data_IF_168389517051
#
_entry.id   IF_168389517051
#
_cell.length_a   1.000
_cell.length_b   1.000
_cell.length_c   1.000
_cell.angle_alpha   90.00
_cell.angle_beta   90.00
_cell.angle_gamma   90.00
#
_symmetry.space_group_name_H-M   'P 1'
#
loop_
_entity.id
_entity.type
_entity.pdbx_description
1 polymer ?
#
# COMPACT_ATOMS: atom_id res chain seq x y z
N UNK A 1 18.94 -4.25 -7.48
CA UNK A 1 18.69 -4.76 -8.63
C UNK A 1 18.31 -3.48 -9.50
N UNK A 2 17.98 -3.70 -10.85
CA UNK A 2 17.86 -2.99 -12.21
C UNK A 2 16.07 -2.45 -11.86
N UNK A 3 16.00 -1.72 -12.59
CA UNK A 3 14.50 -1.61 -13.26
C UNK A 3 15.07 -0.80 -14.60
N UNK A 4 13.99 -0.75 -15.18
CA UNK A 4 13.95 -0.49 -16.81
C UNK A 4 13.03 0.57 -16.82
N UNK A 5 13.12 2.36 -17.27
CA UNK A 5 12.33 3.27 -16.93
C UNK A 5 11.14 3.06 -18.08
N UNK A 6 10.16 3.16 -18.39
CA UNK A 6 9.11 3.11 -19.02
C UNK A 6 8.96 4.43 -20.22
N UNK A 7 9.67 5.80 -19.54
CA UNK A 7 10.01 6.40 -20.80
C UNK A 7 11.17 6.32 -21.31
N UNK A 8 12.07 6.37 -20.94
CA UNK A 8 13.43 6.25 -21.62
C UNK A 8 14.21 4.94 -22.04
N UNK A 9 13.65 3.53 -21.39
CA UNK A 9 14.52 2.49 -21.48
C UNK A 9 15.43 2.09 -21.38
N UNK A 10 16.12 3.07 -20.27
CA UNK A 10 17.47 3.09 -19.58
C UNK A 10 17.18 2.02 -18.03
N UNK A 11 18.57 1.24 -18.11
CA UNK A 11 18.28 0.98 -16.71
C UNK A 11 18.54 1.38 -15.47
N UNK A 12 18.00 1.86 -14.76
CA UNK A 12 18.06 2.52 -13.17
C UNK A 12 18.73 1.32 -12.84
N UNK A 13 19.90 1.68 -11.90
CA UNK A 13 20.23 0.92 -10.79
C UNK A 13 19.69 1.43 -9.16
N UNK A 14 19.09 0.23 -8.87
CA UNK A 14 18.39 0.31 -7.54
C UNK A 14 18.71 0.00 -6.19
N UNK A 15 19.29 0.91 -5.07
CA UNK A 15 19.56 0.67 -4.09
C UNK A 15 17.98 0.48 -3.08
N UNK A 16 17.55 -0.49 -2.35
CA UNK A 16 16.12 0.24 -1.58
C UNK A 16 17.20 -0.49 -0.27
N UNK A 17 16.86 0.75 0.72
CA UNK A 17 17.19 0.38 2.33
C UNK A 17 16.34 -0.98 2.95
N UNK A 18 16.85 -1.28 3.57
CA UNK A 18 16.63 -2.57 3.80
C UNK A 18 15.40 -2.53 5.18
N UNK A 19 15.37 -1.43 5.77
CA UNK A 19 14.23 -0.61 7.22
C UNK A 19 13.11 0.05 6.94
N UNK A 20 12.50 0.42 5.67
CA UNK A 20 11.56 1.26 5.72
C UNK A 20 10.60 0.68 5.28
N UNK A 21 9.55 0.55 6.27
CA UNK A 21 7.89 0.50 5.55
C UNK A 21 7.84 1.29 4.36
N UNK A 22 8.00 2.40 4.25
CA UNK A 22 7.84 3.40 3.51
C UNK A 22 7.95 3.33 1.88
N UNK A 23 7.11 3.29 0.86
CA UNK A 23 7.23 3.15 -0.57
C UNK A 23 8.52 3.81 -0.85
N UNK A 24 9.49 2.90 -1.51
CA UNK A 24 10.85 3.42 -2.03
C UNK A 24 10.31 4.37 -3.05
N UNK A 25 10.78 5.71 -3.71
CA UNK A 25 11.08 6.62 -4.30
C UNK A 25 12.46 6.71 -5.54
N UNK A 26 11.96 6.18 -6.59
CA UNK A 26 13.68 6.22 -7.36
C UNK A 26 13.63 7.25 -8.36
N UNK A 27 14.64 8.09 -8.78
CA UNK A 27 14.20 8.44 -9.99
C UNK A 27 15.27 7.91 -11.39
N UNK A 28 14.63 7.91 -12.09
CA UNK A 28 15.26 7.68 -13.53
C UNK A 28 16.65 7.86 -13.73
N UNK A 29 18.02 7.08 -13.89
CA UNK A 29 18.63 7.84 -14.54
C UNK A 29 19.04 8.36 -15.28
N UNK A 30 18.25 7.66 -16.34
CA UNK A 30 17.77 8.56 -17.96
C UNK A 30 16.85 9.75 -18.02
N UNK A 31 16.01 9.73 -17.48
CA UNK A 31 15.15 11.40 -17.92
C UNK A 31 14.29 11.67 -16.77
N UNK A 32 15.64 11.31 -15.65
CA UNK A 32 14.94 11.84 -14.03
C UNK A 32 13.10 11.40 -13.49
N UNK A 33 12.55 10.87 -14.32
CA UNK A 33 11.26 10.30 -13.97
C UNK A 33 11.25 9.56 -12.75
N UNK A 34 9.81 10.20 -11.57
CA UNK A 34 9.87 9.39 -10.48
C UNK A 34 9.36 7.84 -10.43
N UNK A 35 9.78 7.13 -9.71
CA UNK A 35 8.94 6.01 -10.03
C UNK A 35 8.57 5.62 -8.48
N UNK A 36 7.76 5.50 -8.02
CA UNK A 36 6.87 4.46 -6.33
C UNK A 36 7.34 3.21 -6.57
N UNK A 37 8.25 2.49 -5.91
CA UNK A 37 8.36 1.19 -5.84
C UNK A 37 6.75 0.74 -4.48
N UNK A 38 6.55 -0.42 -4.87
CA UNK A 38 5.50 -0.79 -3.86
C UNK A 38 6.05 -1.99 -2.99
N UNK A 39 7.05 -1.40 -2.57
CA UNK A 39 8.20 -2.64 -1.99
C UNK A 39 7.55 -2.47 -0.15
N UNK A 40 6.68 -3.64 0.22
CA UNK A 40 6.18 -3.88 1.16
C UNK A 40 7.83 -5.48 1.10
N UNK A 41 8.65 -5.15 1.85
CA UNK A 41 9.70 -5.88 2.33
C UNK A 41 9.74 -6.73 3.55
N UNK A 42 9.65 -7.97 3.40
CA UNK A 42 9.62 -8.87 4.35
C UNK A 42 11.61 -9.09 4.38
N UNK A 43 12.10 -9.21 5.31
CA UNK A 43 13.71 -9.16 5.65
C UNK A 43 14.75 -10.04 5.04
N UNK A 44 16.21 -10.28 4.84
CA UNK A 44 17.07 -10.75 3.69
C UNK A 44 16.88 -12.03 3.16
N UNK A 45 16.02 -13.12 4.69
CA UNK A 45 15.63 -14.25 3.29
C UNK A 45 14.33 -14.00 2.02
N UNK A 46 13.53 -12.94 2.02
CA UNK A 46 13.15 -12.55 1.15
C UNK A 46 13.60 -11.77 -0.46
N UNK A 47 14.96 -11.63 -0.41
CA UNK A 47 14.95 -11.38 -1.30
C UNK A 47 15.63 -12.94 -2.48
N UNK A 48 16.03 -13.24 -1.99
CA UNK A 48 15.99 -14.42 -2.60
C UNK A 48 14.99 -15.37 -3.32
N UNK A 49 13.73 -14.95 -2.39
CA UNK A 49 12.51 -15.48 -2.94
C UNK A 49 12.26 -14.64 -4.26
N UNK A 50 12.26 -13.28 -3.99
CA UNK A 50 12.62 -11.86 -5.19
C UNK A 50 12.79 -12.43 -6.04
N UNK A 51 14.22 -12.47 -6.53
CA UNK A 51 15.11 -12.99 -7.36
C UNK A 51 14.40 -14.36 -8.09
N UNK A 52 14.26 -15.42 -7.31
CA UNK A 52 13.68 -16.38 -8.02
C UNK A 52 12.50 -16.48 -8.49
N UNK A 53 11.33 -15.52 -7.95
CA UNK A 53 10.15 -14.72 -8.92
C UNK A 53 10.41 -14.58 -9.89
N UNK A 54 10.95 -13.10 -10.20
CA UNK A 54 11.54 -12.64 -11.03
C UNK A 54 11.99 -13.38 -12.26
N UNK A 55 12.91 -14.41 -12.16
CA UNK A 55 13.48 -15.60 -13.08
C UNK A 55 12.27 -15.99 -13.31
N UNK A 56 11.69 -16.77 -12.50
CA UNK A 56 10.78 -17.99 -13.12
C UNK A 56 9.43 -17.00 -14.40
N UNK A 57 9.51 -15.65 -13.57
CA UNK A 57 8.36 -14.70 -14.72
C UNK A 57 8.88 -14.38 -15.86
N UNK A 58 9.82 -13.78 -15.88
CA UNK A 58 10.90 -13.95 -16.94
C UNK A 58 11.41 -14.83 -17.95
N UNK A 59 10.76 -16.38 -17.75
CA UNK A 59 11.39 -17.53 -18.00
C UNK A 59 9.78 -17.09 -18.78
N UNK A 60 8.58 -17.33 -17.88
CA UNK A 60 7.58 -17.75 -18.27
C UNK A 60 6.86 -16.95 -19.36
N UNK A 61 7.46 -15.78 -19.07
CA UNK A 61 6.72 -14.85 -20.43
C UNK A 61 7.99 -14.14 -21.40
N UNK A 62 8.79 -14.92 -21.03
CA UNK A 62 9.86 -14.92 -22.17
C UNK A 62 10.23 -12.91 -22.83
N UNK A 63 10.58 -12.62 -21.03
CA UNK A 63 10.95 -11.16 -21.16
C UNK A 63 12.50 -11.00 -20.75
N UNK A 64 13.05 -9.88 -20.30
CA UNK A 64 14.41 -9.58 -19.47
C UNK A 64 13.96 -9.51 -18.07
N UNK A 65 15.27 -10.07 -17.30
CA UNK A 65 15.03 -9.98 -15.82
C UNK A 65 14.70 -8.66 -15.43
N UNK A 66 15.26 -7.28 -16.00
CA UNK A 66 14.77 -6.26 -15.80
C UNK A 66 13.60 -6.16 -15.76
N UNK A 67 13.02 -6.03 -16.77
CA UNK A 67 11.62 -6.26 -17.60
C UNK A 67 10.56 -6.70 -16.19
N UNK A 68 11.14 -8.34 -15.56
CA UNK A 68 10.34 -9.24 -14.99
C UNK A 68 10.07 -8.17 -13.31
N UNK A 69 11.45 -7.61 -13.23
CA UNK A 69 11.47 -6.67 -12.06
C UNK A 69 10.81 -5.56 -12.02
N UNK A 70 10.55 -4.83 -13.01
CA UNK A 70 9.65 -3.85 -13.36
C UNK A 70 8.18 -4.01 -13.10
N UNK A 71 7.74 -5.00 -13.83
CA UNK A 71 6.26 -5.83 -13.33
C UNK A 71 6.05 -5.56 -12.32
N UNK A 72 6.71 -6.90 -11.52
CA UNK A 72 6.59 -7.23 -10.26
C UNK A 72 6.15 -6.36 -9.74
N UNK A 73 6.78 -5.39 -9.28
CA UNK A 73 7.16 -4.18 -8.66
C UNK A 73 6.14 -2.65 -9.62
N UNK A 74 5.28 -3.40 -10.26
CA UNK A 74 4.00 -2.30 -10.82
C UNK A 74 4.75 -1.14 -11.50
N UNK A 75 5.98 -0.76 -12.19
CA UNK A 75 6.31 -0.10 -12.87
C UNK A 75 6.22 0.09 -13.95
N UNK A 76 5.78 -1.30 -14.63
CA UNK A 76 5.90 -1.82 -15.89
C UNK A 76 4.74 -2.65 -16.60
N UNK A 77 3.92 -2.44 -17.04
CA UNK A 77 3.06 -3.41 -17.87
C UNK A 77 3.76 -4.72 -18.66
N UNK A 78 3.23 -5.91 -18.72
CA UNK A 78 3.93 -6.67 -19.33
C UNK A 78 3.78 -6.58 -20.90
N UNK A 79 2.60 -5.88 -21.56
CA UNK A 79 2.75 -5.88 -22.84
C UNK A 79 4.06 -4.32 -23.17
N UNK A 80 4.11 -3.61 -22.19
CA UNK A 80 5.34 -2.40 -22.45
C UNK A 80 6.44 -3.38 -22.59
N UNK A 81 6.82 -4.09 -21.88
CA UNK A 81 7.85 -5.18 -21.64
C UNK A 81 8.42 -5.98 -22.47
N UNK A 82 6.91 -6.03 -23.11
CA UNK A 82 7.47 -7.06 -24.46
C UNK A 82 7.78 -6.39 -25.74
N UNK A 83 6.94 -5.68 -25.95
CA UNK A 83 7.36 -4.43 -26.79
C UNK A 83 8.86 -3.77 -27.09
N UNK A 84 9.65 -3.80 -25.60
CA UNK A 84 11.17 -3.13 -25.72
C UNK A 84 11.80 -4.58 -26.10
N UNK A 85 11.57 -5.81 -26.12
CA UNK A 85 12.17 -6.80 -26.45
C UNK A 85 12.31 -7.06 -28.55
N UNK A 86 11.23 -6.59 -28.75
CA UNK A 86 11.01 -6.37 -30.21
C UNK A 86 11.74 -5.19 -30.88
N UNK A 87 12.64 -4.43 -30.04
CA UNK A 87 13.26 -3.29 -30.00
C UNK A 87 14.66 -3.56 -29.94
N UNK A 88 15.15 -4.76 -29.75
CA UNK A 88 16.35 -5.10 -29.74
C UNK A 88 16.69 -6.18 -30.80
N UNK A 89 18.04 -5.61 -31.46
CA UNK A 89 18.06 -6.30 -32.86
C UNK A 89 18.58 -8.37 -32.14
N UNK A 90 17.88 -9.27 -32.69
CA UNK A 90 18.01 -10.27 -32.31
C UNK A 90 19.48 -10.64 -32.48
N UNK A 91 19.35 -11.10 -30.57
CA UNK A 91 20.90 -11.33 -30.03
C UNK A 91 21.71 -12.70 -31.52
N UNK A 92 22.59 -11.79 -32.36
CA UNK A 92 23.87 -12.36 -33.35
C UNK A 92 23.37 -14.13 -32.63
N UNK A 93 23.50 -15.20 -33.20
CA UNK A 93 24.13 -16.29 -32.84
C UNK A 93 25.79 -16.25 -32.12
N UNK A 94 26.05 -16.32 -31.22
CA UNK A 94 27.54 -16.60 -30.66
C UNK A 94 27.55 -17.47 -31.64
N UNK A 95 29.72 -17.01 -32.49
CA UNK A 95 30.14 -17.77 -32.69
C UNK A 95 30.60 -18.66 -32.09
N UNK A 96 30.99 -19.74 -31.81
CA UNK A 96 31.42 -21.12 -31.01
C UNK A 96 32.83 -20.46 -30.19
N UNK A 97 32.41 -20.63 -28.86
CA UNK A 97 33.51 -20.71 -28.25
C UNK A 97 34.66 -21.73 -28.20
N UNK A 98 36.03 -21.58 -28.39
CA UNK A 98 37.13 -22.86 -28.79
C UNK A 98 37.13 -22.80 -27.33
N UNK A 99 37.15 -24.29 -26.88
CA UNK A 99 37.39 -25.26 -25.67
C UNK A 99 38.22 -24.77 -25.00
N UNK A 100 38.55 -24.74 -23.84
CA UNK A 100 39.68 -23.80 -23.15
C UNK A 100 40.80 -24.55 -22.67
N UNK A 101 41.75 -24.70 -23.27
CA UNK A 101 43.74 -25.55 -23.12
C UNK A 101 43.85 -25.77 -21.72
N UNK A 102 44.34 -26.67 -21.51
CA UNK A 102 44.81 -27.61 -20.53
C UNK A 102 45.51 -26.45 -19.59
N UNK A 103 45.12 -26.65 -18.12
CA UNK A 103 45.80 -25.55 -17.02
C UNK A 103 46.69 -26.98 -16.46
N UNK A 104 48.25 -26.05 -15.91
CA UNK A 104 49.12 -26.82 -15.72
C UNK A 104 48.99 -27.08 -14.42
N UNK A 105 49.66 -27.90 -13.37
CA UNK A 105 49.48 -28.19 -12.34
C UNK A 105 50.46 -27.99 -11.05
N UNK A 106 50.53 -27.69 -10.14
CA UNK A 106 51.52 -27.12 -9.51
C UNK A 106 51.08 -26.94 -7.85
N UNK A 107 51.85 -26.80 -6.61
CA UNK A 107 52.08 -27.56 -5.73
C UNK A 107 51.56 -27.33 -4.24
N UNK A 108 50.96 -28.52 -3.45
CA UNK A 108 50.69 -27.83 -2.20
C UNK A 108 51.56 -27.64 -0.98
N UNK A 109 51.22 -26.88 -0.24
CA UNK A 109 52.06 -26.50 0.77
C UNK A 109 50.83 -25.92 2.23
N UNK A 110 51.25 -26.61 3.19
CA UNK A 110 50.82 -26.29 4.54
C UNK A 110 50.61 -25.70 5.07
N UNK A 111 50.05 -25.28 6.46
CA UNK A 111 49.22 -24.72 7.69
C UNK A 111 49.81 -23.72 8.24
N UNK A 112 49.47 -23.02 9.10
CA UNK A 112 49.69 -22.54 10.39
C UNK A 112 48.54 -22.09 10.95
N UNK A 113 48.27 -22.74 12.20
CA UNK A 113 48.90 -22.44 13.37
C UNK A 113 47.61 -21.28 14.29
N UNK A 114 47.62 -21.70 15.87
CA UNK A 114 46.87 -21.03 16.66
C UNK A 114 46.83 -19.49 16.72
N UNK A 115 45.98 -18.79 17.35
CA UNK A 115 45.93 -17.15 17.28
C UNK A 115 44.84 -16.82 18.40
N UNK A 116 45.22 -17.25 19.57
CA UNK A 116 44.24 -16.20 20.83
C UNK A 116 44.36 -14.81 20.78
N UNK A 117 43.12 -14.46 21.35
CA UNK A 117 42.88 -13.19 21.48
C UNK A 117 41.67 -12.34 21.73
N UNK A 118 41.18 -12.23 23.29
CA UNK A 118 40.35 -11.88 24.29
C UNK A 118 39.52 -11.05 23.88
N UNK A 119 38.17 -11.35 23.91
CA UNK A 119 37.26 -10.26 24.71
C UNK A 119 37.14 -8.81 24.96
N UNK A 120 35.99 -8.39 24.55
CA UNK A 120 35.51 -6.98 24.73
C UNK A 120 33.75 -7.52 24.72
N UNK A 121 33.11 -6.55 25.81
CA UNK A 121 31.75 -7.40 26.36
C UNK A 121 30.64 -6.77 25.94
N UNK A 122 29.17 -6.74 25.87
CA UNK A 122 28.06 -6.75 26.24
C UNK A 122 27.23 -5.82 25.91
N UNK A 123 25.88 -5.73 25.86
CA UNK A 123 24.47 -6.90 26.34
C UNK A 123 23.48 -6.91 25.57
N UNK A 124 22.37 -7.76 25.90
CA UNK A 124 22.24 -8.87 26.54
C UNK A 124 21.01 -9.65 25.77
N UNK A 125 21.04 -10.13 26.23
CA UNK A 125 20.19 -11.28 26.14
C UNK A 125 19.43 -12.33 27.37
N UNK A 126 18.34 -12.29 28.17
CA UNK A 126 18.08 -12.95 29.21
C UNK A 126 18.17 -14.31 29.20
N UNK A 127 18.36 -14.45 30.56
CA UNK A 127 18.61 -16.36 30.90
C UNK A 127 17.08 -16.42 30.98
N UNK A 128 17.05 -17.87 30.02
CA UNK A 128 15.62 -18.56 30.23
C UNK A 128 16.68 -20.20 30.97
N UNK A 129 16.21 -20.22 31.86
CA UNK A 129 16.54 -21.49 33.13
C UNK A 129 16.47 -22.89 32.53
N UNK A 130 16.73 -22.96 30.94
CA UNK A 130 16.66 -24.51 30.71
C UNK A 130 18.41 -24.55 30.71
N UNK A 131 18.50 -26.07 31.67
CA UNK A 131 19.94 -26.47 31.59
C UNK A 131 20.26 -26.79 30.43
N UNK A 132 21.61 -26.28 30.14
CA UNK A 132 22.14 -26.04 29.23
C UNK A 132 23.01 -27.49 28.70
N UNK A 133 22.95 -27.98 27.49
CA UNK A 133 23.08 -29.59 27.41
C UNK A 133 24.92 -29.30 27.12
N UNK A 134 25.38 -30.36 28.15
CA UNK A 134 26.92 -30.13 27.77
C UNK A 134 27.47 -30.97 26.27
N UNK A 135 26.50 -31.97 25.89
CA UNK A 135 26.89 -32.03 24.44
C UNK A 135 27.48 -30.93 23.30
N UNK A 136 26.82 -29.54 23.32
CA UNK A 136 26.98 -28.39 22.79
C UNK A 136 27.80 -27.87 23.16
N UNK A 137 28.53 -27.73 24.78
CA UNK A 137 29.73 -27.19 25.00
C UNK A 137 30.56 -28.08 24.01
N UNK A 138 31.06 -29.44 23.98
CA UNK A 138 31.94 -30.25 23.48
C UNK A 138 31.80 -29.73 21.96
N UNK A 139 30.69 -29.51 21.26
CA UNK A 139 30.54 -29.70 20.13
C UNK A 139 31.33 -28.16 19.58
N UNK A 140 31.02 -27.11 20.00
CA UNK A 140 31.63 -25.82 20.34
C UNK A 140 33.14 -25.80 20.70
N UNK A 141 33.25 -26.59 21.45
CA UNK A 141 34.62 -26.53 21.83
C UNK A 141 35.57 -27.60 20.78
N UNK A 142 35.02 -27.82 19.88
CA UNK A 142 36.03 -28.87 19.02
C UNK A 142 35.89 -27.72 17.52
N UNK A 143 35.11 -26.88 17.62
CA UNK A 143 34.63 -25.89 16.54
C UNK A 143 33.43 -26.46 15.53
N UNK A 144 32.51 -27.47 15.77
CA UNK A 144 32.16 -28.03 14.79
C UNK A 144 30.87 -27.23 15.16
N UNK A 145 30.48 -26.49 15.90
CA UNK A 145 29.31 -25.43 16.14
C UNK A 145 29.70 -24.28 16.61
N UNK A 146 29.13 -23.45 16.31
CA UNK A 146 29.45 -21.34 16.54
C UNK A 146 28.51 -21.29 17.72
N UNK A 147 28.64 -21.02 19.13
CA UNK A 147 28.22 -20.33 20.25
C UNK A 147 27.06 -19.86 19.89
N UNK A 148 26.67 -18.85 18.76
CA UNK A 148 25.35 -18.49 18.69
C UNK A 148 24.56 -19.96 17.94
N UNK A 149 24.45 -20.77 17.16
CA UNK A 149 24.27 -21.57 17.01
C UNK A 149 23.71 -22.78 18.04
N UNK A 150 25.08 -22.92 18.83
CA UNK A 150 24.34 -23.79 20.03
C UNK A 150 23.41 -23.17 21.05
N UNK A 151 23.02 -21.37 21.05
CA UNK A 151 22.17 -20.77 22.04
C UNK A 151 21.07 -21.11 21.22
N UNK A 152 20.80 -20.48 19.95
CA UNK A 152 19.85 -21.05 18.61
C UNK A 152 19.23 -22.79 18.75
N UNK A 153 20.25 -23.80 19.34
CA UNK A 153 19.72 -24.87 19.64
C UNK A 153 19.22 -24.99 20.94
N UNK A 154 19.70 -24.39 21.94
CA UNK A 154 19.39 -24.75 23.32
C UNK A 154 17.89 -24.48 23.52
N UNK A 155 17.06 -23.69 22.56
CA UNK A 155 15.36 -23.86 22.39
C UNK A 155 15.31 -24.67 21.65
N UNK A 156 15.05 -26.56 21.50
CA UNK A 156 15.05 -27.11 20.54
C UNK A 156 13.44 -27.54 20.44
N UNK A 157 12.32 -26.47 21.20
CA UNK A 157 11.50 -26.03 20.47
C UNK A 157 10.88 -24.84 19.69
N UNK A 158 11.75 -23.73 19.71
CA UNK A 158 12.07 -22.77 19.07
C UNK A 158 12.42 -23.05 17.42
N UNK A 159 13.69 -24.40 17.79
CA UNK A 159 13.93 -24.53 16.47
C UNK A 159 13.19 -25.38 15.67
N UNK A 160 12.51 -26.42 16.11
CA UNK A 160 11.42 -27.05 15.42
C UNK A 160 10.21 -26.26 15.33
N UNK A 161 9.48 -25.38 16.07
CA UNK A 161 8.68 -23.83 15.21
C UNK A 161 9.11 -23.82 13.99
N UNK A 162 10.10 -23.10 14.55
CA UNK A 162 10.61 -22.26 12.34
C UNK A 162 10.98 -23.45 12.12
N UNK A 163 11.00 -24.78 11.83
CA UNK A 163 11.22 -25.28 11.17
C UNK A 163 10.31 -26.29 10.50
N UNK A 164 9.20 -26.27 11.26
CA UNK A 164 8.01 -26.67 11.27
C UNK A 164 6.93 -25.32 10.54
N UNK A 165 6.97 -23.99 10.65
CA UNK A 165 6.73 -23.07 9.88
C UNK A 165 7.23 -22.77 8.65
N UNK A 166 8.51 -23.17 8.29
CA UNK A 166 9.36 -22.69 7.24
C UNK A 166 8.86 -23.85 5.97
N UNK A 167 8.78 -25.03 6.51
CA UNK A 167 8.50 -26.23 5.65
C UNK A 167 7.38 -26.82 6.02
N UNK A 168 6.32 -26.35 6.25
CA UNK A 168 4.60 -26.89 6.80
C UNK A 168 5.32 -28.45 7.42
N UNK A 169 6.32 -28.51 7.73
CA UNK A 169 6.58 -29.85 8.90
C UNK A 169 5.48 -30.64 9.96
N UNK A 170 4.65 -31.22 9.94
CA UNK A 170 3.99 -31.62 11.62
C UNK A 170 5.35 -31.63 12.44
N UNK A 171 4.36 -30.65 13.13
CA UNK A 171 5.68 -31.09 15.08
C UNK A 171 6.60 -32.35 14.95
N UNK A 172 6.47 -33.08 15.03
CA UNK A 172 7.06 -34.61 15.45
C UNK A 172 8.26 -34.33 14.34
N UNK A 173 7.94 -34.27 12.81
CA UNK A 173 8.68 -34.56 12.06
C UNK A 173 10.06 -33.04 12.23
N UNK A 174 9.51 -32.28 13.01
CA UNK A 174 10.42 -30.52 13.12
C UNK A 174 11.02 -30.74 13.83
N UNK A 175 10.60 -31.82 14.95
CA UNK A 175 11.52 -31.61 16.44
C UNK A 175 12.49 -32.87 16.02
N UNK A 176 12.46 -34.07 15.13
CA UNK A 176 13.21 -34.94 14.68
C UNK A 176 14.43 -34.09 13.72
N UNK A 177 13.80 -33.38 13.40
CA UNK A 177 15.23 -32.77 12.22
C UNK A 177 15.67 -31.32 12.84
N UNK A 178 15.47 -30.69 14.19
CA UNK A 178 15.77 -30.29 15.20
C UNK A 178 16.71 -31.03 16.16
N UNK A 179 16.53 -32.16 16.40
CA UNK A 179 17.46 -33.27 17.22
C UNK A 179 19.09 -33.62 16.01
N UNK A 180 18.62 -33.28 14.12
CA UNK A 180 19.25 -33.72 13.64
C UNK A 180 19.20 -35.08 13.21
N UNK A 181 18.11 -36.19 13.97
CA UNK A 181 17.95 -37.69 13.86
C UNK A 181 17.46 -37.57 12.18
N UNK A 182 16.96 -36.81 11.67
CA UNK A 182 16.58 -36.74 9.99
C UNK A 182 16.72 -35.73 9.10
N UNK A 183 17.45 -35.44 8.10
CA UNK A 183 17.55 -34.38 7.26
C UNK A 183 16.16 -33.73 6.89
N UNK A 184 16.10 -32.10 6.66
CA UNK A 184 14.85 -31.85 6.23
C UNK A 184 14.58 -32.32 4.99
N UNK A 185 15.57 -32.68 4.24
CA UNK A 185 14.66 -33.73 3.04
C UNK A 185 14.10 -34.95 3.16
N UNK A 186 14.49 -35.68 4.20
CA UNK A 186 13.79 -36.93 4.56
C UNK A 186 12.65 -36.80 5.43
N UNK A 187 12.77 -35.87 5.74
CA UNK A 187 11.55 -35.39 6.85
C UNK A 187 10.35 -34.96 5.75
N UNK A 188 10.57 -34.30 4.48
CA UNK A 188 9.63 -33.77 3.30
C UNK A 188 9.70 -35.28 2.94
N UNK A 189 10.03 -36.17 2.47
CA UNK A 189 9.89 -37.17 1.98
C UNK A 189 8.51 -38.15 3.18
N UNK A 190 9.30 -38.01 3.93
CA UNK A 190 8.15 -38.78 4.76
C UNK A 190 6.83 -37.81 5.06
N UNK A 191 7.18 -36.92 5.26
CA UNK A 191 5.52 -35.91 5.14
C UNK A 191 4.43 -36.46 4.17
N UNK A 192 5.17 -36.14 2.89
CA UNK A 192 4.88 -36.70 1.46
C UNK A 192 3.99 -38.22 1.43
N UNK A 193 5.01 -38.97 2.13
CA UNK A 193 4.72 -40.54 2.29
C UNK A 193 3.28 -40.74 3.50
N UNK A 194 3.25 -39.69 4.07
CA UNK A 194 2.11 -39.67 4.99
C UNK A 194 0.66 -39.26 4.12
N UNK A 195 1.09 -38.10 3.81
CA UNK A 195 -0.02 -37.67 3.10
C UNK A 195 -0.61 -38.30 2.15
N UNK A 196 0.29 -38.61 1.52
CA UNK A 196 -0.45 -40.27 -0.07
C UNK A 196 -1.08 -41.10 0.93
N UNK A 197 -0.76 -41.70 2.48
CA UNK A 197 -1.36 -42.84 3.16
C UNK A 197 -2.79 -42.53 3.80
N UNK A 198 -2.68 -41.35 3.83
CA UNK A 198 -4.01 -40.54 4.79
C UNK A 198 -4.91 -39.76 3.70
N UNK A 199 -5.97 -40.70 4.20
CA UNK A 199 -7.07 -40.92 2.74
C UNK A 199 -7.44 -38.87 2.30
N UNK A 200 -8.00 -38.41 1.95
CA UNK A 200 -8.12 -37.19 1.94
C UNK A 200 -9.49 -36.41 2.62
N UNK A 201 -9.04 -35.62 3.84
CA UNK A 201 -9.61 -36.11 5.06
C UNK A 201 -11.07 -35.65 4.42
N UNK A 202 -12.29 -36.50 5.19
CA UNK A 202 -13.40 -36.55 4.83
C UNK A 202 -13.87 -34.80 4.91
N UNK A 203 -14.16 -34.16 3.81
CA UNK A 203 -14.58 -33.01 3.22
C UNK A 203 -15.87 -33.24 4.11
N UNK A 204 -16.24 -32.83 5.47
CA UNK A 204 -16.89 -32.80 6.31
C UNK A 204 -18.08 -31.31 5.10
N UNK A 205 -18.61 -32.29 4.26
CA UNK A 205 -19.77 -31.51 3.11
C UNK A 205 -20.61 -30.62 4.25
N UNK A 206 -20.50 -29.75 5.42
CA UNK A 206 -21.32 -28.75 5.74
C UNK A 206 -21.73 -28.49 4.62
N UNK A 207 -23.12 -29.03 4.17
CA UNK A 207 -24.07 -29.55 3.22
C UNK A 207 -24.02 -28.22 2.45
N UNK A 208 -23.49 -28.29 0.70
CA UNK A 208 -23.69 -27.16 0.34
C UNK A 208 -25.25 -26.81 0.10
N UNK A 209 -26.41 -27.20 0.74
CA UNK A 209 -27.17 -26.82 1.04
C UNK A 209 -27.61 -25.64 1.96
N UNK A 210 -27.08 -26.57 3.26
CA UNK A 210 -26.23 -25.62 4.84
C UNK A 210 -26.20 -23.83 4.33
N UNK A 211 -24.66 -24.19 3.14
CA UNK A 211 -24.20 -22.57 2.60
C UNK A 211 -25.44 -21.90 2.24
N UNK A 212 -25.25 -22.33 1.01
CA UNK A 212 -26.38 -21.57 0.39
C UNK A 212 -27.99 -21.40 0.86
N UNK A 213 -28.14 -21.69 1.63
CA UNK A 213 -29.48 -21.72 3.03
C UNK A 213 -29.28 -20.51 3.75
N UNK A 214 -27.87 -20.50 4.42
CA UNK A 214 -27.37 -19.74 5.36
C UNK A 214 -27.12 -17.94 4.61
N UNK A 215 -26.40 -18.25 2.89
CA UNK A 215 -26.83 -17.25 2.07
C UNK A 215 -28.20 -16.52 2.18
N UNK A 216 -28.89 -17.65 1.62
CA UNK A 216 -30.47 -17.03 1.11
C UNK A 216 -31.00 -16.27 2.28
N UNK A 217 -30.94 -16.58 3.80
CA UNK A 217 -31.03 -15.97 4.92
C UNK A 217 -30.76 -14.59 5.08
N UNK A 218 -29.46 -14.56 5.16
CA UNK A 218 -28.97 -12.91 5.44
C UNK A 218 -29.11 -12.46 3.69
N UNK A 219 -29.46 -12.95 2.84
CA UNK A 219 -29.81 -12.12 1.67
C UNK A 219 -31.47 -11.10 1.75
N UNK A 220 -32.32 -12.35 2.26
CA UNK A 220 -33.57 -12.00 2.26
C UNK A 220 -33.54 -10.90 3.49
N UNK A 221 -32.98 -11.06 4.70
CA UNK A 221 -32.73 -10.15 5.52
C UNK A 221 -32.45 -8.40 5.21
N UNK A 222 -31.76 -8.73 4.50
CA UNK A 222 -30.58 -7.26 4.08
C UNK A 222 -31.67 -6.95 2.78
N UNK A 223 -32.23 -7.33 2.37
CA UNK A 223 -33.50 -7.31 0.83
C UNK A 223 -34.94 -6.54 1.61
N UNK A 224 -35.16 -7.19 2.67
CA UNK A 224 -36.35 -6.52 3.81
C UNK A 224 -36.32 -5.33 4.37
N UNK A 225 -34.84 -5.06 4.73
CA UNK A 225 -34.43 -4.20 5.91
C UNK A 225 -33.92 -2.89 4.78
N UNK A 226 -33.91 -2.73 3.26
CA UNK A 226 -33.54 -1.80 2.26
C UNK A 226 -35.31 -1.71 2.04
N UNK A 227 -35.69 -2.47 1.63
CA UNK A 227 -37.56 -2.13 1.65
C UNK A 227 -38.04 -1.37 2.35
N UNK A 228 -38.29 -1.68 3.53
CA UNK A 228 -38.43 -1.32 5.09
C UNK A 228 -37.81 0.22 4.77
N UNK A 229 -36.42 0.90 4.90
CA UNK A 229 -35.98 2.04 4.68
C UNK A 229 -36.39 2.64 3.45
N UNK A 230 -36.57 2.37 2.28
CA UNK A 230 -37.14 3.06 0.99
C UNK A 230 -38.29 3.73 1.76
N UNK A 231 -39.50 2.35 2.19
CA UNK A 231 -41.14 2.68 2.85
C UNK A 231 -40.95 3.87 3.38
N UNK A 232 -39.61 4.20 4.29
CA UNK A 232 -40.03 5.21 5.39
C UNK A 232 -39.96 6.78 4.73
N UNK A 233 -38.59 6.42 4.03
CA UNK A 233 -37.69 7.44 2.83
C UNK A 233 -38.82 8.50 2.25
N UNK A 234 -39.76 7.13 1.66
CA UNK A 234 -40.50 7.77 0.70
C UNK A 234 -41.66 7.95 1.59
N UNK A 235 -42.01 7.87 2.38
CA UNK A 235 -43.44 8.76 3.23
C UNK A 235 -42.90 9.49 3.97
N UNK A 236 -41.39 9.82 4.37
CA UNK A 236 -40.99 11.48 4.91
C UNK A 236 -41.41 11.93 3.35
N UNK A 237 -40.76 11.83 2.59
CA UNK A 237 -40.51 12.34 1.14
C UNK A 237 -41.85 13.35 0.93
N UNK A 238 -43.42 12.28 0.82
CA UNK A 238 -44.80 12.47 0.39
C UNK A 238 -45.46 13.39 1.85
N UNK A 239 -44.86 13.44 2.85
CA UNK A 239 -45.39 14.27 3.81
C UNK A 239 -44.72 15.45 3.83
N UNK A 240 -43.45 16.02 3.59
CA UNK A 240 -42.59 17.33 2.97
C UNK A 240 -43.37 17.61 2.13
N UNK A 241 -43.17 16.96 0.87
CA UNK A 241 -44.03 17.75 -0.27
C UNK A 241 -45.72 17.76 -0.10
N UNK A 242 -46.24 16.76 0.32
CA UNK A 242 -47.84 16.89 0.22
C UNK A 242 -48.13 18.29 1.18
N UNK A 243 -47.21 18.61 2.51
CA UNK A 243 -47.63 19.64 3.07
C UNK A 243 -47.66 21.35 2.01
N UNK A 244 -46.85 21.02 1.18
CA UNK A 244 -46.19 22.55 0.19
C UNK A 244 -47.15 22.86 -0.57
N UNK A 245 -47.73 21.89 -1.43
CA UNK A 245 -48.85 22.10 -1.67
C UNK A 245 -50.52 22.79 -1.20
N UNK A 246 -50.48 22.64 -0.34
CA UNK A 246 -51.80 22.94 0.51
C UNK A 246 -51.68 24.32 0.72
N UNK A 247 -50.71 24.90 1.41
CA UNK A 247 -50.68 26.65 1.65
C UNK A 247 -50.41 27.36 0.61
N UNK A 248 -50.02 27.19 -0.60
CA UNK A 248 -49.60 28.20 -1.81
C UNK A 248 -50.84 28.42 -2.75
N UNK A 249 -52.25 27.78 -2.45
CA UNK A 249 -53.43 27.57 -3.68
C UNK A 249 -54.05 28.70 -3.01
N UNK A 250 -54.44 29.48 -1.82
CA UNK A 250 -55.48 30.33 -1.73
C UNK A 250 -55.10 32.18 -1.48
N UNK A 251 -53.63 32.54 -2.28
CA UNK A 251 -53.40 33.67 -1.76
C UNK A 251 -53.01 34.91 -3.07
N UNK A 252 -53.26 34.24 -4.54
CA UNK A 252 -53.72 34.67 -5.57
C UNK A 252 -55.09 34.81 -6.27
N UNK A 253 -55.65 35.83 -5.67
CA UNK A 253 -56.71 36.76 -7.00
C UNK A 253 -56.09 37.87 -6.60
N UNK A 254 -55.27 38.80 -6.54
CA UNK A 254 -55.77 40.06 -6.94
C UNK A 254 -55.09 40.51 -8.32
N UNK A 255 -55.91 40.94 -8.87
CA UNK A 255 -55.46 41.33 -10.33
C UNK A 255 -54.90 42.35 -10.63
N UNK A 256 -53.58 42.74 -11.27
CA UNK A 256 -52.65 44.15 -11.29
C UNK A 256 -52.36 43.66 -13.16
N UNK A 257 -52.51 45.02 -14.20
CA UNK A 257 -52.05 44.42 -15.56
C UNK A 257 -50.85 44.55 -15.53
N UNK A 258 -51.01 43.86 -17.12
CA UNK A 258 -49.44 43.05 -17.47
C UNK A 258 -48.29 44.22 -17.85
N UNK A 259 -47.35 44.36 -16.64
CA UNK A 259 -46.16 44.83 -16.97
C UNK A 259 -45.12 44.13 -17.99
N UNK A 260 -44.85 44.47 -19.06
CA UNK A 260 -43.57 43.85 -19.97
C UNK A 260 -42.57 43.06 -18.67
N UNK A 261 -42.66 41.95 -19.22
CA UNK A 261 -41.82 40.89 -18.99
C UNK A 261 -40.07 41.29 -18.55
N UNK A 262 -39.63 41.26 -17.54
CA UNK A 262 -37.52 42.04 -18.00
C UNK A 262 -37.16 40.92 -18.80
N UNK A 263 -36.21 41.38 -19.26
CA UNK A 263 -35.32 39.86 -20.14
C UNK A 263 -34.54 39.09 -19.15
N UNK A 264 -34.98 38.07 -19.70
CA UNK A 264 -34.10 36.50 -18.87
C UNK A 264 -33.05 37.10 -17.96
N UNK A 265 -32.59 37.48 -17.15
CA UNK A 265 -31.56 37.44 -16.18
C UNK A 265 -29.92 36.20 -16.79
N UNK A 266 -29.57 37.04 -17.47
CA UNK A 266 -28.41 35.93 -17.63
C UNK A 266 -28.20 35.07 -17.18
N UNK A 267 -28.15 33.28 -17.02
CA UNK A 267 -27.89 32.18 -15.65
C UNK A 267 -26.41 32.60 -15.25
N UNK A 268 -26.45 32.74 -14.54
CA UNK A 268 -25.06 32.80 -13.72
C UNK A 268 -23.98 32.10 -14.19
N UNK A 269 -22.68 32.60 -14.50
CA UNK A 269 -21.58 31.98 -15.25
C UNK A 269 -21.47 30.43 -14.32
N UNK A 270 -21.19 29.16 -15.07
CA UNK A 270 -20.67 27.93 -14.20
C UNK A 270 -19.70 28.23 -13.22
N UNK A 271 -20.20 27.46 -11.87
CA UNK A 271 -19.14 27.89 -10.91
C UNK A 271 -17.83 26.77 -11.14
N UNK A 272 -16.91 28.07 -11.32
CA UNK A 272 -15.65 27.41 -11.81
C UNK A 272 -14.72 26.21 -10.42
N UNK A 273 -15.35 26.15 -9.38
CA UNK A 273 -15.17 25.20 -8.21
C UNK A 273 -16.22 24.20 -8.27
N UNK A 274 -15.94 22.42 -8.61
CA UNK A 274 -16.90 21.51 -8.54
C UNK A 274 -16.58 20.60 -7.61
N UNK A 275 -17.40 20.93 -6.34
CA UNK A 275 -17.54 20.09 -5.13
C UNK A 275 -17.92 18.66 -5.96
N UNK A 276 -17.66 17.61 -5.26
CA UNK A 276 -18.20 15.92 -5.84
C UNK A 276 -18.50 15.39 -3.97
N UNK A 277 -19.20 14.94 -4.18
CA UNK A 277 -19.79 14.08 -3.04
C UNK A 277 -19.78 12.86 -3.32
N UNK A 278 -20.43 11.94 -2.55
CA UNK A 278 -20.08 10.34 -2.48
C UNK A 278 -21.77 10.93 -2.39
N UNK A 279 -22.18 9.12 -2.34
CA UNK A 279 -23.68 8.70 -2.18
C UNK A 279 -24.81 9.01 -1.00
N UNK A 280 -23.55 9.52 0.37
CA UNK A 280 -23.98 9.71 1.79
C UNK A 280 -24.09 11.22 1.65
N UNK A 281 -23.50 12.18 0.72
CA UNK A 281 -23.27 13.47 0.88
C UNK A 281 -22.10 13.96 1.33
N UNK A 282 -21.13 13.06 1.43
CA UNK A 282 -19.60 13.15 2.13
C UNK A 282 -18.65 13.81 1.20
N UNK A 283 -18.11 14.32 1.21
CA UNK A 283 -17.42 15.48 0.62
C UNK A 283 -16.19 14.75 0.16
N UNK A 284 -16.24 14.09 -1.48
CA UNK A 284 -14.49 13.20 -1.36
C UNK A 284 -14.05 14.16 -2.48
N UNK A 285 -14.07 15.13 -2.95
CA UNK A 285 -12.80 16.12 -3.84
C UNK A 285 -13.67 16.89 -4.24
N UNK A 286 -12.71 18.08 -4.26
CA UNK A 286 -12.88 19.36 -4.63
C UNK A 286 -11.75 20.12 -5.70
N UNK A 287 -12.74 20.71 -6.72
CA UNK A 287 -11.50 20.79 -7.56
C UNK A 287 -11.79 22.32 -8.11
N UNK A 288 -10.60 22.90 -8.26
CA UNK A 288 -11.02 24.53 -8.69
C UNK A 288 -10.09 25.15 -9.60
N UNK A 289 -9.73 26.41 -9.44
CA UNK A 289 -8.99 26.73 -10.21
C UNK A 289 -7.74 27.92 -9.38
N UNK A 290 -8.23 28.02 -8.02
CA UNK A 290 -6.73 28.22 -7.29
C UNK A 290 -7.10 27.60 -5.79
N UNK A 291 -6.36 28.13 -5.15
CA UNK A 291 -6.20 27.04 -3.52
C UNK A 291 -7.28 27.46 -2.80
N UNK A 292 -7.53 28.98 -2.80
CA UNK A 292 -8.42 29.48 -2.16
C UNK A 292 -9.97 29.07 -2.30
N UNK A 293 -10.33 29.24 -3.27
CA UNK A 293 -11.62 28.33 -3.71
C UNK A 293 -11.93 27.15 -3.41
N UNK A 294 -10.57 26.49 -3.66
CA UNK A 294 -10.95 25.41 -2.81
C UNK A 294 -11.18 24.91 -1.86
N UNK A 295 -10.67 25.79 -0.63
CA UNK A 295 -10.69 25.49 0.82
C UNK A 295 -12.45 26.24 1.08
N UNK A 296 -12.59 27.46 0.30
CA UNK A 296 -14.18 28.17 0.66
C UNK A 296 -15.00 27.25 0.20
N UNK A 297 -14.44 26.28 -1.16
CA UNK A 297 -15.77 25.23 -1.24
C UNK A 297 -15.87 24.12 -0.37
N UNK A 298 -14.56 23.61 -0.31
CA UNK A 298 -14.45 22.44 1.10
C UNK A 298 -14.91 23.10 2.51
N UNK A 299 -15.40 24.08 2.73
CA UNK A 299 -15.88 24.66 4.04
C UNK A 299 -17.16 25.06 3.95
N UNK A 300 -17.50 25.31 2.83
CA UNK A 300 -19.32 25.86 2.38
C UNK A 300 -20.31 24.18 1.77
N UNK A 301 -19.42 22.89 1.18
CA UNK A 301 -20.13 22.40 0.60
C UNK A 301 -20.21 20.61 1.60
N UNK A 302 -21.18 19.29 1.47
CA UNK A 302 -21.33 18.33 1.96
C UNK A 302 -21.74 18.61 3.06
N UNK A 303 -22.32 17.80 4.05
CA UNK A 303 -23.06 17.08 4.96
C UNK A 303 -22.20 18.43 6.21
N UNK A 304 -20.99 18.89 6.00
CA UNK A 304 -19.88 19.59 6.95
C UNK A 304 -20.29 21.29 6.28
N UNK A 305 -21.53 21.87 5.38
CA UNK A 305 -21.41 23.04 4.82
C UNK A 305 -21.90 23.82 6.24
N UNK A 306 -21.11 25.24 6.54
CA UNK A 306 -21.78 26.09 7.17
C UNK A 306 -21.10 25.80 8.88
N UNK A 307 -20.46 24.13 9.00
CA UNK A 307 -19.74 23.70 10.41
C UNK A 307 -18.27 24.24 10.42
N UNK A 308 -17.44 24.71 9.27
CA UNK A 308 -16.08 25.07 9.05
C UNK A 308 -16.04 26.26 8.53
N UNK A 309 -14.85 26.93 8.89
CA UNK A 309 -14.60 28.71 8.65
C UNK A 309 -13.15 28.59 7.97
N UNK A 310 -12.94 28.80 6.51
CA UNK A 310 -12.04 29.05 5.58
C UNK A 310 -11.27 29.91 7.01
N UNK A 311 -9.79 29.49 6.79
CA UNK A 311 -8.70 31.14 7.79
C UNK A 311 -7.85 31.17 6.78
N UNK A 312 -7.12 30.45 5.97
CA UNK A 312 -5.80 30.29 5.27
C UNK A 312 -5.24 29.36 4.32
N UNK A 313 -4.36 29.94 3.30
CA UNK A 313 -3.75 28.69 2.46
C UNK A 313 -2.20 28.89 3.06
N UNK A 314 -1.90 28.17 3.35
CA UNK A 314 -0.21 27.89 4.33
C UNK A 314 0.48 26.85 3.26
N UNK A 315 1.79 27.30 2.44
CA UNK A 315 2.96 26.70 2.04
C UNK A 315 3.15 25.29 2.23
N UNK A 316 3.24 24.44 1.77
CA UNK A 316 3.86 22.64 2.08
C UNK A 316 5.14 22.98 2.73
N UNK A 317 5.16 21.95 4.01
CA UNK A 317 7.04 21.71 4.28
C UNK A 317 7.04 20.33 3.85
N UNK A 318 8.05 20.42 2.98
CA UNK A 318 9.20 21.34 2.18
C UNK A 318 8.59 22.19 1.44
N UNK A 319 8.54 23.36 0.89
CA UNK A 319 7.76 23.99 -0.03
C UNK A 319 7.84 23.70 -1.36
N UNK A 320 7.09 23.39 -1.80
CA UNK A 320 6.44 22.96 -3.14
C UNK A 320 5.43 23.73 -4.25
N UNK A 321 5.52 23.88 -5.49
CA UNK A 321 4.38 25.01 -6.12
C UNK A 321 3.39 24.38 -6.16
N UNK A 322 3.20 22.89 -6.67
CA UNK A 322 1.99 22.23 -6.35
C UNK A 322 1.07 21.40 -5.28
N UNK A 323 1.71 21.99 -3.82
CA UNK A 323 1.22 21.68 -2.92
C UNK A 323 0.89 22.46 -1.94
N UNK A 324 -0.61 22.78 -1.41
CA UNK A 324 -0.77 23.70 -0.27
C UNK A 324 -1.50 23.32 1.06
N UNK A 325 -1.39 23.81 2.07
CA UNK A 325 -2.75 23.77 2.91
C UNK A 325 -3.18 24.53 3.62
N UNK A 326 -4.99 23.99 2.95
CA UNK A 326 -5.79 24.93 3.58
C UNK A 326 -6.58 24.64 5.24
N UNK A 327 -5.49 25.45 5.42
CA UNK A 327 -6.06 25.65 7.30
C UNK A 327 -8.16 26.32 7.41
N UNK A 328 -8.49 25.09 8.12
CA UNK A 328 -9.75 25.90 8.54
C UNK A 328 -10.00 25.87 10.04
N UNK A 329 -11.03 26.54 10.51
CA UNK A 329 -11.68 26.18 12.08
C UNK A 329 -12.99 25.79 12.24
N UNK A 330 -12.81 24.44 12.81
CA UNK A 330 -14.09 23.98 13.03
C UNK A 330 -15.08 25.07 14.19
N UNK A 331 -16.33 25.24 13.83
CA UNK A 331 -17.09 26.37 14.41
C UNK A 331 -18.39 25.28 15.55
N UNK A 332 -18.42 23.80 15.14
CA UNK A 332 -19.04 22.96 16.13
C UNK A 332 -18.06 22.73 17.60
N UNK A 333 -17.01 22.76 17.41
CA UNK A 333 -16.17 22.78 18.35
C UNK A 333 -15.20 23.71 17.93
N UNK A 334 -15.58 24.81 18.92
CA UNK A 334 -14.90 26.47 18.78
C UNK A 334 -13.16 25.69 19.70
N UNK A 335 -13.45 25.60 20.51
CA UNK A 335 -11.96 24.72 21.22
C UNK A 335 -10.93 24.00 20.62
N UNK A 336 -11.61 23.10 19.70
CA UNK A 336 -10.73 22.60 18.54
C UNK A 336 -9.28 22.88 18.28
N UNK A 337 -7.93 22.31 18.12
CA UNK A 337 -6.89 22.97 17.64
C UNK A 337 -7.27 23.76 15.85
N UNK A 338 -7.01 24.42 15.52
CA UNK A 338 -6.99 24.39 13.57
C UNK A 338 -6.83 23.09 13.23
N UNK A 339 -7.09 22.84 11.58
CA UNK A 339 -7.13 21.84 10.84
C UNK A 339 -6.93 22.07 9.95
N UNK A 340 -6.02 21.14 9.07
CA UNK A 340 -5.76 21.67 7.80
C UNK A 340 -6.24 20.49 6.44
N UNK A 341 -6.28 21.20 5.55
CA UNK A 341 -6.55 19.89 4.09
C UNK A 341 -5.37 20.34 3.38
N UNK A 342 -4.81 19.01 2.72
CA UNK A 342 -3.92 19.35 1.59
C UNK A 342 -4.97 19.58 0.20
N UNK A 343 -4.17 20.56 -0.31
CA UNK A 343 -4.98 20.84 -1.36
C UNK A 343 -3.62 20.88 -2.46
N UNK A 344 -3.40 20.03 -4.13
CA UNK A 344 -2.99 19.74 -4.69
C UNK A 344 -2.75 20.13 -5.99
N UNK A 345 -1.60 20.56 -6.78
CA UNK A 345 -2.49 21.06 -8.19
C UNK A 345 -1.80 19.54 -9.08
N UNK A 346 -3.15 19.57 -10.19
CA UNK A 346 -2.91 18.20 -10.87
C UNK A 346 -2.18 18.48 -11.78
N UNK A 347 -1.41 17.98 -12.25
CA UNK A 347 -0.41 17.88 -13.27
C UNK A 347 -1.05 17.73 -14.61
N UNK A 348 -2.14 17.15 -14.88
CA UNK A 348 -2.67 16.97 -16.19
C UNK A 348 -3.38 18.12 -16.42
N UNK A 349 -4.62 18.69 -15.08
CA UNK A 349 -5.16 19.77 -15.85
C UNK A 349 -5.15 21.35 -15.37
N UNK A 350 -3.59 21.35 -14.08
CA UNK A 350 -3.00 22.50 -13.82
C UNK A 350 -4.18 23.20 -12.68
N UNK A 351 -5.18 22.26 -12.50
CA UNK A 351 -6.25 22.91 -11.58
C UNK A 351 -5.91 22.46 -10.08
N UNK A 352 -6.35 22.94 -9.11
CA UNK A 352 -6.03 22.73 -7.73
C UNK A 352 -7.38 21.37 -6.65
N UNK A 353 -6.66 20.26 -6.46
CA UNK A 353 -7.62 19.45 -5.87
C UNK A 353 -7.58 19.06 -4.52
N UNK A 354 -8.68 19.00 -3.88
CA UNK A 354 -8.67 18.35 -2.41
C UNK A 354 -9.10 16.89 -2.19
N UNK A 355 -8.70 15.84 -1.99
CA UNK A 355 -9.14 14.89 -2.08
C UNK A 355 -9.12 13.64 -2.93
N UNK A 356 -9.13 12.31 -3.06
CA UNK A 356 -8.79 12.13 -4.22
C UNK A 356 -10.10 11.07 -4.58
N UNK A 357 -11.53 11.41 -4.90
CA UNK A 357 -12.69 11.03 -4.99
C UNK A 357 -13.12 9.93 -5.07
N UNK A 358 -12.49 8.87 -4.01
CA UNK A 358 -12.79 7.77 -3.44
C UNK A 358 -13.52 7.74 -1.77
N UNK A 359 -13.10 8.86 -1.24
CA UNK A 359 -12.84 8.64 0.34
C UNK A 359 -12.88 10.32 0.98
N UNK A 360 -13.54 10.62 2.28
CA UNK A 360 -13.62 11.89 2.90
C UNK A 360 -12.64 12.16 2.45
N UNK A 361 -12.50 13.83 2.50
CA UNK A 361 -10.86 14.04 2.28
C UNK A 361 -10.50 14.79 3.78
N UNK A 362 -9.17 13.93 3.92
CA UNK A 362 -8.80 13.62 4.97
C UNK A 362 -8.27 14.61 5.46
N UNK A 363 -8.64 15.19 6.81
CA UNK A 363 -7.81 16.47 7.46
C UNK A 363 -6.63 16.04 8.67
N UNK A 364 -5.91 17.00 8.81
CA UNK A 364 -4.71 16.98 9.57
C UNK A 364 -4.52 17.86 10.30
N UNK A 365 -3.24 17.98 11.49
CA UNK A 365 -3.24 19.32 12.05
C UNK A 365 -2.43 20.16 10.91
N UNK A 366 -2.55 21.61 11.06
CA UNK A 366 -1.86 22.33 10.29
C UNK A 366 -0.15 22.26 10.36
N UNK A 367 0.68 22.20 9.51
CA UNK A 367 2.45 21.94 9.81
C UNK A 367 2.67 23.31 10.14
N UNK A 368 3.93 23.16 11.10
CA UNK A 368 4.05 24.78 12.13
C UNK A 368 4.52 25.68 10.78
N UNK A 369 4.25 26.33 10.31
CA UNK A 369 4.84 27.53 9.68
C UNK A 369 6.17 27.88 9.88
N UNK A 370 7.28 28.04 8.80
CA UNK A 370 8.27 28.15 8.84
C UNK A 370 8.31 30.18 9.18
N UNK A 371 9.22 30.62 9.80
CA UNK A 371 9.25 32.00 9.92
C UNK A 371 9.54 32.85 8.58
N UNK A 372 8.85 33.41 8.04
CA UNK A 372 8.89 34.20 6.92
C UNK A 372 7.53 33.78 6.10
N UNK A 373 7.34 32.68 6.26
CA UNK A 373 6.32 32.32 5.18
C UNK A 373 4.97 33.26 4.80
N UNK A 374 4.85 33.41 3.73
CA UNK A 374 4.05 34.13 3.29
C UNK A 374 2.36 33.25 3.19
N UNK A 375 1.27 33.35 4.26
CA UNK A 375 0.30 33.28 4.08
C UNK A 375 -0.77 33.75 2.92
N UNK A 376 -2.01 33.08 3.01
CA UNK A 376 -2.69 33.68 1.82
C UNK A 376 -3.93 33.49 2.78
N UNK A 377 -4.41 35.25 3.57
CA UNK A 377 -5.42 34.81 4.20
C UNK A 377 -6.89 34.82 3.51
N UNK A 378 -7.46 33.82 4.13
CA UNK A 378 -9.32 33.44 3.11
C UNK A 378 -10.85 34.60 4.34
N UNK A 379 -10.27 35.81 4.08
CA UNK A 379 -11.36 36.33 4.26
C UNK A 379 -12.41 36.17 3.98
N UNK A 380 -13.59 35.82 4.27
CA UNK A 380 -15.03 36.13 3.77
C UNK A 380 -15.68 37.06 3.30
N UNK A 381 -15.29 38.24 3.87
CA UNK A 381 -15.85 39.06 3.71
C UNK A 381 -15.32 39.86 2.88
N UNK A 382 -15.15 39.79 1.50
CA UNK A 382 -14.61 40.23 0.08
C UNK A 382 -14.87 39.66 -0.86
N UNK A 383 -15.76 38.23 -0.99
CA UNK A 383 -15.93 37.63 -2.02
C UNK A 383 -17.48 37.78 -2.70
#
# INVERSE_FOLDING_TARGET
>A
MHIRCTQCKSLTPVRVPSASGTPAVVSCSGCGKRYRLAINRPGKPADEDRYRRAREYAEANQIDMAGAYSILEGVMTLEEARALRGSAPAPSPASPVSPPGPRPAGPAAAPPAAGRGASAAKPGLIESDAPYDPAFARAVAEGCLTVQQAVERGDRRALAMRVAQRHRLPMDLALMVADNRVSVRKALEQKAAREAKEPPPSQTSVSHGVWNFMIFSIGTMILTGLLIHMYHVWGEYLTRNGAVGLEETVASAAERPPATPPPPAAAPPPPLTVPRTDATGQLVEVAGPDPRSVLVSFCASGRQAGRREPVEVAPAVPPSSGLRFGVFRNLEQPGTPLRAIRIRQDAKTGRWLAGDGRGPIMTEEPPPQPPGARTIQVSLAGA
#
